data_IF_408032295767
#
_entry.id   IF_408032295767
#
_cell.length_a   1.000
_cell.length_b   1.000
_cell.length_c   1.000
_cell.angle_alpha   90.00
_cell.angle_beta   90.00
_cell.angle_gamma   90.00
#
_symmetry.space_group_name_H-M   'P 1'
#
loop_
_entity.id
_entity.type
_entity.pdbx_description
1 polymer ?
#
# COMPACT_ATOMS: atom_id res chain seq x y z
N UNK A 1 -44.33 -0.72 1.40
CA UNK A 1 -42.82 0.64 1.69
C UNK A 1 -41.98 0.49 2.01
N UNK A 2 -40.78 -0.38 1.08
CA UNK A 2 -39.66 -0.31 1.79
C UNK A 2 -38.74 1.07 1.20
N UNK A 3 -38.03 1.45 2.09
CA UNK A 3 -37.51 2.26 1.96
C UNK A 3 -36.13 1.83 1.63
N UNK A 4 -35.50 2.04 0.06
CA UNK A 4 -34.43 1.34 -0.32
C UNK A 4 -33.43 2.59 0.28
N UNK A 5 -32.16 2.71 1.00
CA UNK A 5 -31.13 3.20 0.99
C UNK A 5 -30.89 3.63 0.21
N UNK A 6 -30.65 4.87 -1.14
CA UNK A 6 -29.90 5.32 -1.08
C UNK A 6 -28.45 5.32 -0.95
N UNK A 7 -27.64 4.42 -1.08
CA UNK A 7 -26.03 4.25 -1.12
C UNK A 7 -25.67 4.60 -2.10
N UNK A 8 -25.20 5.84 -2.24
CA UNK A 8 -24.57 6.53 -3.62
C UNK A 8 -23.55 5.92 -3.22
N UNK A 9 -23.32 5.18 -4.01
CA UNK A 9 -21.67 4.96 -4.53
C UNK A 9 -21.30 6.31 -5.52
N UNK A 10 -20.54 7.20 -4.55
CA UNK A 10 -19.65 8.37 -4.77
C UNK A 10 -18.42 7.42 -5.23
N UNK A 11 -18.44 7.42 -6.77
CA UNK A 11 -17.05 7.59 -7.00
C UNK A 11 -16.02 8.62 -6.30
N UNK A 12 -15.15 8.54 -5.29
CA UNK A 12 -14.46 9.36 -4.81
C UNK A 12 -13.62 9.76 -5.90
N UNK A 13 -13.81 10.36 -6.57
CA UNK A 13 -12.88 11.15 -7.79
C UNK A 13 -12.14 12.30 -6.98
N UNK A 14 -11.17 11.94 -6.18
CA UNK A 14 -10.81 12.81 -5.17
C UNK A 14 -9.76 13.64 -6.12
N UNK A 15 -9.56 15.22 -6.21
CA UNK A 15 -8.75 15.32 -7.26
C UNK A 15 -6.94 15.29 -7.14
N UNK A 16 -6.24 15.37 -7.65
CA UNK A 16 -5.21 14.55 -7.88
C UNK A 16 -4.29 15.58 -8.80
N UNK A 17 -2.58 15.70 -7.84
CA UNK A 17 -1.84 16.62 -8.74
C UNK A 17 -0.55 16.05 -9.07
N UNK A 18 0.45 16.10 -10.00
CA UNK A 18 1.66 15.76 -9.81
C UNK A 18 2.64 16.91 -9.61
N UNK A 19 3.24 16.46 -9.10
CA UNK A 19 4.57 17.85 -8.58
C UNK A 19 4.93 18.53 -9.54
N UNK A 20 5.38 17.84 -10.49
CA UNK A 20 5.75 17.94 -12.30
C UNK A 20 4.74 19.15 -12.89
N UNK A 21 3.77 19.43 -12.40
CA UNK A 21 2.14 20.49 -12.93
C UNK A 21 2.01 20.77 -12.23
N UNK A 22 2.31 21.01 -10.46
CA UNK A 22 1.70 21.17 -9.65
C UNK A 22 1.10 22.55 -9.15
N UNK A 23 1.57 23.65 -10.21
CA UNK A 23 1.58 24.88 -9.73
C UNK A 23 0.11 25.43 -11.05
N UNK A 24 -0.15 24.50 -11.82
CA UNK A 24 -0.68 24.79 -13.02
C UNK A 24 -2.41 23.89 -11.96
N UNK A 25 -2.13 22.90 -11.74
CA UNK A 25 -3.00 21.30 -11.00
C UNK A 25 -3.97 22.66 -10.20
N UNK A 26 -2.95 23.05 -9.17
CA UNK A 26 -3.67 24.13 -8.18
C UNK A 26 -4.56 25.20 -8.65
N UNK A 27 -4.38 25.61 -9.07
CA UNK A 27 -4.78 26.96 -10.00
C UNK A 27 -6.15 26.47 -10.34
N UNK A 28 -6.20 25.39 -11.18
CA UNK A 28 -7.17 24.36 -11.85
C UNK A 28 -8.17 23.99 -10.84
N UNK A 29 -7.22 23.19 -9.47
CA UNK A 29 -8.88 23.66 -8.40
C UNK A 29 -10.03 24.20 -8.19
N UNK A 30 -10.87 23.16 -7.68
CA UNK A 30 -12.22 24.74 -7.39
C UNK A 30 -12.17 25.32 -6.40
N UNK A 31 -12.46 26.62 -6.20
CA UNK A 31 -11.73 27.83 -5.32
C UNK A 31 -11.86 27.32 -4.05
N UNK A 32 -13.33 26.51 -3.80
CA UNK A 32 -13.45 26.06 -2.36
C UNK A 32 -12.19 25.09 -1.96
N UNK A 33 -12.08 23.87 -3.05
CA UNK A 33 -10.91 23.23 -2.72
C UNK A 33 -9.36 23.94 -2.59
N UNK A 34 -9.04 24.83 -3.07
CA UNK A 34 -8.07 25.90 -2.82
C UNK A 34 -7.87 26.73 -1.49
N UNK A 35 -9.00 27.11 -1.38
CA UNK A 35 -9.24 27.56 0.26
C UNK A 35 -9.42 26.57 1.35
N UNK A 36 -9.65 25.59 1.41
CA UNK A 36 -9.38 24.47 2.61
C UNK A 36 -8.27 24.03 2.44
N UNK A 37 -7.63 24.02 0.95
CA UNK A 37 -6.23 23.60 1.33
C UNK A 37 -5.36 24.70 1.93
N UNK A 38 -5.33 26.30 1.99
CA UNK A 38 -4.81 26.89 2.30
C UNK A 38 -4.86 27.26 3.76
N UNK A 39 -6.17 27.05 4.54
CA UNK A 39 -6.81 26.77 5.53
C UNK A 39 -5.92 25.78 6.40
N UNK A 40 -5.93 24.79 5.82
CA UNK A 40 -5.45 23.56 6.26
C UNK A 40 -4.01 23.33 6.73
N UNK A 41 -3.42 24.41 5.59
CA UNK A 41 -1.76 24.52 5.63
C UNK A 41 -1.29 25.81 5.89
N UNK A 42 -2.45 26.39 6.46
CA UNK A 42 -2.12 27.98 7.04
C UNK A 42 -1.36 28.72 6.31
N UNK A 43 -1.32 28.85 4.93
CA UNK A 43 -0.67 29.40 4.22
C UNK A 43 -1.83 30.04 3.13
N UNK A 44 -1.15 31.56 2.59
CA UNK A 44 -1.40 31.98 1.69
C UNK A 44 -1.55 31.39 -0.11
N UNK A 45 -3.13 31.27 -0.89
CA UNK A 45 -3.02 30.55 -1.81
C UNK A 45 -2.23 30.45 -2.88
N UNK A 46 -0.69 31.42 -2.79
CA UNK A 46 0.00 31.83 -3.63
C UNK A 46 0.85 30.93 -3.57
N UNK A 47 1.03 30.21 -2.10
CA UNK A 47 2.18 29.92 -0.97
C UNK A 47 1.58 27.98 -1.13
N UNK A 48 0.53 27.84 -1.99
CA UNK A 48 -0.34 26.08 -1.66
C UNK A 48 1.12 25.21 -2.87
N UNK A 49 1.43 25.95 -3.97
CA UNK A 49 2.15 24.72 -4.91
C UNK A 49 3.58 24.26 -3.82
N UNK A 50 3.91 25.11 -3.41
CA UNK A 50 5.09 25.42 -2.62
C UNK A 50 5.00 23.99 -1.41
N UNK A 51 3.86 24.26 -0.87
CA UNK A 51 4.02 23.90 0.55
C UNK A 51 3.32 22.39 0.10
N UNK A 52 2.59 22.43 -0.80
CA UNK A 52 2.17 20.93 -1.40
C UNK A 52 3.28 20.06 -1.65
N UNK A 53 4.14 20.60 -2.48
CA UNK A 53 5.47 20.10 -3.02
C UNK A 53 6.14 19.10 -1.74
N UNK A 54 6.35 19.95 -0.66
CA UNK A 54 6.96 19.63 0.52
C UNK A 54 5.93 18.39 1.25
N UNK A 55 4.88 18.02 1.00
CA UNK A 55 4.25 16.85 1.58
C UNK A 55 4.67 15.61 1.14
N UNK A 56 4.67 15.56 -0.31
CA UNK A 56 5.09 14.50 -1.13
C UNK A 56 6.75 14.24 -1.25
N UNK A 57 7.65 15.13 -0.75
CA UNK A 57 8.65 14.94 -0.69
C UNK A 57 9.27 13.75 -0.09
N UNK A 58 9.72 12.83 -0.86
CA UNK A 58 10.27 11.76 0.13
C UNK A 58 9.50 10.26 -0.16
N UNK A 59 7.98 10.45 -0.93
CA UNK A 59 6.98 9.55 -0.83
C UNK A 59 6.18 9.29 -2.32
N UNK A 60 6.30 8.40 -3.16
CA UNK A 60 5.95 8.50 -4.32
C UNK A 60 4.20 8.99 -4.39
N UNK A 61 3.36 8.58 -3.44
CA UNK A 61 2.27 9.71 -3.33
C UNK A 61 2.13 9.53 -1.93
N UNK A 62 0.89 10.39 -1.92
CA UNK A 62 0.20 11.06 -0.67
C UNK A 62 -1.29 11.36 -0.88
N UNK A 63 -2.37 10.72 0.05
CA UNK A 63 -3.52 11.74 0.54
C UNK A 63 -3.33 12.56 1.72
N UNK A 64 -3.69 13.46 1.21
CA UNK A 64 -4.30 15.08 1.53
C UNK A 64 -5.65 14.73 2.22
N UNK A 65 -6.49 15.19 3.77
CA UNK A 65 -7.35 14.66 4.16
C UNK A 65 -7.64 16.09 4.75
N UNK A 66 -8.42 16.77 4.43
CA UNK A 66 -9.19 18.20 4.90
C UNK A 66 -11.03 18.37 4.87
N UNK A 67 -10.90 18.93 6.20
CA UNK A 67 -12.67 19.16 6.91
C UNK A 67 -13.65 17.92 6.12
N UNK A 68 -14.09 17.90 5.01
CA UNK A 68 -14.87 16.80 4.60
C UNK A 68 -14.67 16.41 3.06
N UNK A 69 -13.51 16.66 2.74
CA UNK A 69 -12.94 16.40 1.15
C UNK A 69 -11.45 15.69 1.74
N UNK A 70 -10.69 15.44 0.52
CA UNK A 70 -9.42 15.53 0.48
C UNK A 70 -8.71 15.36 -0.77
N UNK A 71 -7.23 15.03 -1.19
CA UNK A 71 -6.56 15.50 -2.99
C UNK A 71 -5.90 14.00 -2.47
N UNK A 72 -4.80 14.05 -3.14
CA UNK A 72 -4.12 12.57 -3.72
C UNK A 72 -2.99 14.18 -4.46
N UNK A 73 -1.63 13.66 -4.06
CA UNK A 73 -0.13 14.40 -4.56
C UNK A 73 0.19 12.99 -4.96
N UNK A 74 1.32 13.02 -6.23
CA UNK A 74 1.76 12.59 -6.84
C UNK A 74 3.21 12.99 -7.01
N UNK A 75 4.72 11.79 -7.20
CA UNK A 75 5.46 12.22 -7.72
C UNK A 75 5.94 10.70 -8.57
N UNK A 76 5.84 11.01 -9.72
CA UNK A 76 5.56 9.94 -10.77
C UNK A 76 7.15 9.05 -10.72
N UNK A 77 7.96 11.05 -10.84
CA UNK A 77 9.88 10.01 -10.89
C UNK A 77 10.04 8.92 -10.08
N UNK A 78 9.58 9.20 -8.67
CA UNK A 78 9.73 8.19 -7.53
C UNK A 78 8.73 7.03 -7.58
N UNK A 79 7.54 7.19 -7.97
CA UNK A 79 6.53 6.21 -8.07
C UNK A 79 7.24 4.81 -9.17
N UNK A 80 8.33 5.41 -10.28
CA UNK A 80 9.11 4.84 -11.31
C UNK A 80 10.18 4.68 -11.10
N UNK A 81 11.14 4.92 -9.41
CA UNK A 81 11.87 4.29 -9.04
C UNK A 81 11.82 2.87 -9.33
N UNK A 82 13.36 1.89 -9.52
CA UNK A 82 13.85 0.71 -9.61
C UNK A 82 14.30 0.44 -8.36
N UNK A 83 13.72 -0.98 -8.39
CA UNK A 83 14.22 -1.44 -6.33
C UNK A 83 15.10 -1.96 -6.59
N UNK A 84 16.34 -2.04 -5.66
CA UNK A 84 16.90 -2.29 -5.20
C UNK A 84 17.10 -3.05 -3.93
N UNK A 85 17.25 -4.85 -3.73
CA UNK A 85 17.43 -5.24 -3.10
C UNK A 85 18.90 -6.49 -3.33
N UNK A 86 19.47 -6.75 -2.02
CA UNK A 86 20.27 -7.89 -1.99
C UNK A 86 19.54 -9.23 -1.53
N UNK A 87 19.82 -10.24 -2.65
CA UNK A 87 19.21 -11.44 -2.62
C UNK A 87 20.36 -12.31 -3.05
N UNK A 88 20.36 -13.54 -2.44
CA UNK A 88 21.82 -14.43 -2.28
C UNK A 88 22.84 -14.15 -2.69
N UNK A 89 23.22 -12.96 -2.07
CA UNK A 89 24.42 -12.23 -1.93
C UNK A 89 24.73 -11.25 -3.11
N UNK A 90 23.50 -11.28 -3.99
CA UNK A 90 23.90 -10.69 -5.32
C UNK A 90 22.67 -9.30 -5.33
N UNK A 91 22.88 -8.19 -5.83
CA UNK A 91 22.64 -6.90 -5.80
C UNK A 91 21.43 -7.55 -7.12
N UNK A 92 19.93 -7.83 -7.14
CA UNK A 92 18.99 -7.41 -7.74
C UNK A 92 19.09 -6.31 -7.75
N UNK A 93 18.27 -5.56 -8.80
CA UNK A 93 17.46 -4.77 -9.70
C UNK A 93 16.96 -4.85 -10.61
N UNK A 94 15.47 -4.55 -10.07
CA UNK A 94 13.83 -4.39 -10.54
C UNK A 94 13.37 -3.40 -10.92
N UNK A 95 12.49 -3.34 -12.10
CA UNK A 95 11.82 -2.53 -12.35
C UNK A 95 10.79 -1.53 -11.33
N UNK A 96 10.01 -0.60 -11.16
CA UNK A 96 9.59 -0.23 -10.38
C UNK A 96 8.04 -1.18 -10.46
N UNK A 97 7.93 -0.99 -9.01
CA UNK A 97 6.90 -2.38 -8.80
C UNK A 97 5.57 -1.56 -8.70
N UNK A 98 5.63 -0.39 -8.58
CA UNK A 98 4.60 0.27 -8.51
C UNK A 98 3.85 1.18 -10.16
N UNK A 99 2.68 1.84 -9.78
CA UNK A 99 2.17 2.15 -10.88
C UNK A 99 1.87 3.52 -10.29
N UNK A 100 1.54 4.82 -11.38
CA UNK A 100 1.07 5.99 -11.06
C UNK A 100 -0.89 5.46 -10.65
N UNK A 101 -1.04 4.82 -11.27
CA UNK A 101 -2.64 4.33 -11.32
C UNK A 101 -2.90 3.62 -9.92
N UNK A 102 -1.88 2.85 -9.60
CA UNK A 102 -2.07 1.80 -8.60
C UNK A 102 -1.79 2.56 -7.21
N UNK A 103 -0.46 3.48 -7.16
CA UNK A 103 -0.72 4.68 -6.22
C UNK A 103 -1.89 5.19 -5.95
N UNK A 104 -2.49 5.52 -6.80
CA UNK A 104 -3.78 6.86 -6.71
C UNK A 104 -4.63 5.91 -6.12
N UNK A 105 -5.24 4.56 -6.14
CA UNK A 105 -6.22 3.93 -5.96
C UNK A 105 -5.67 3.50 -4.47
N UNK A 106 -4.73 3.45 -4.38
CA UNK A 106 -3.96 3.00 -2.79
C UNK A 106 -4.60 4.50 -2.15
N UNK A 107 -4.03 5.54 -2.51
CA UNK A 107 -4.05 6.95 -1.61
C UNK A 107 -5.51 7.17 -1.83
N UNK A 108 -6.44 7.32 -2.53
CA UNK A 108 -8.27 6.68 -2.42
C UNK A 108 -8.27 6.08 -1.11
N UNK A 109 -8.06 4.97 -1.34
CA UNK A 109 -8.01 4.20 0.17
C UNK A 109 -8.27 4.68 1.46
N UNK A 110 -6.74 5.43 1.69
CA UNK A 110 -6.91 7.00 2.40
C UNK A 110 -8.13 7.90 2.69
N UNK A 111 -8.85 8.27 1.42
CA UNK A 111 -9.82 8.67 2.11
C UNK A 111 -11.41 8.16 2.39
N UNK A 112 -11.82 7.04 2.15
CA UNK A 112 -12.15 5.74 2.76
C UNK A 112 -12.34 6.38 4.59
N UNK A 113 -13.60 7.42 4.92
CA UNK A 113 -13.56 7.33 6.11
C UNK A 113 -14.06 5.94 6.99
N UNK A 114 -13.53 5.29 6.70
CA UNK A 114 -13.87 3.97 7.23
C UNK A 114 -13.49 3.34 8.63
N UNK A 115 -14.10 2.92 9.50
CA UNK A 115 -13.25 2.61 10.78
C UNK A 115 -12.97 1.34 10.85
N UNK A 116 -11.54 1.38 11.69
CA UNK A 116 -10.90 -0.22 11.49
C UNK A 116 -11.64 -1.18 12.29
N UNK A 117 -12.25 -2.62 11.53
CA UNK A 117 -13.10 -3.89 12.27
C UNK A 117 -12.03 -4.18 13.22
N UNK A 118 -12.41 -4.47 14.22
CA UNK A 118 -11.84 -4.93 15.39
C UNK A 118 -11.15 -6.09 15.32
N UNK A 119 -11.27 -7.20 14.55
CA UNK A 119 -10.44 -7.82 14.06
C UNK A 119 -9.35 -7.39 13.14
N UNK A 120 -9.18 -6.98 12.73
CA UNK A 120 -8.42 -6.09 11.97
C UNK A 120 -7.03 -4.60 12.67
N UNK A 121 -7.37 -4.84 14.09
CA UNK A 121 -6.67 -3.74 15.06
C UNK A 121 -5.44 -4.73 15.14
N UNK A 122 -3.86 -3.56 14.97
CA UNK A 122 -3.14 -4.71 15.47
C UNK A 122 -2.33 -3.63 16.79
N UNK A 123 -3.01 -3.87 17.87
CA UNK A 123 -2.82 -2.88 19.09
C UNK A 123 -0.97 -3.43 19.70
N UNK A 124 -0.27 -4.13 19.20
CA UNK A 124 1.04 -4.36 19.39
C UNK A 124 1.86 -4.11 17.83
N UNK A 125 1.51 -3.41 17.16
CA UNK A 125 1.94 -2.89 15.69
C UNK A 125 2.52 -1.25 15.80
N UNK A 126 3.27 -1.18 14.61
CA UNK A 126 3.66 0.08 14.06
C UNK A 126 2.54 0.62 13.61
N UNK A 127 2.09 2.12 14.56
CA UNK A 127 0.53 3.14 14.18
C UNK A 127 0.82 3.64 12.93
N UNK A 128 -0.46 3.26 12.43
CA UNK A 128 -0.87 3.86 10.92
C UNK A 128 -0.63 2.56 10.28
N UNK A 129 -0.62 1.74 10.25
CA UNK A 129 -0.36 -0.11 9.62
C UNK A 129 -2.41 -0.49 9.31
N UNK A 130 -2.80 -0.32 10.49
CA UNK A 130 -4.23 -0.81 10.14
C UNK A 130 -5.19 0.13 8.72
N UNK A 131 -4.68 1.61 8.42
CA UNK A 131 -5.09 2.85 7.44
C UNK A 131 -4.14 1.73 5.89
N UNK A 132 -2.51 1.93 6.43
CA UNK A 132 -2.23 0.89 5.19
C UNK A 132 -2.36 -0.44 4.81
N UNK A 133 -3.17 -0.67 5.59
CA UNK A 133 -3.48 -2.29 4.96
C UNK A 133 -4.88 -2.18 4.48
N UNK A 134 -6.02 -0.85 4.90
CA UNK A 134 -7.42 -0.77 4.33
C UNK A 134 -7.14 -0.64 3.16
N UNK A 135 -5.99 0.73 2.98
CA UNK A 135 -5.76 1.43 1.45
C UNK A 135 -4.92 0.43 0.56
N UNK A 136 -4.48 -0.96 0.79
CA UNK A 136 -4.06 -1.43 0.47
C UNK A 136 -4.87 -2.84 -0.50
N UNK A 137 -6.11 -2.86 1.07
CA UNK A 137 -7.09 -3.60 0.50
C UNK A 137 -8.06 -3.08 -0.28
N UNK A 138 -8.35 -1.89 -0.20
CA UNK A 138 -8.99 -0.68 -1.30
C UNK A 138 -8.33 -1.37 -2.96
N UNK A 139 -7.27 -0.95 -3.10
CA UNK A 139 -6.25 -1.24 -4.44
C UNK A 139 -6.82 -2.73 -4.51
N UNK A 140 -7.01 -3.55 -3.58
CA UNK A 140 -6.32 -4.97 -4.48
C UNK A 140 -8.24 -5.29 -4.63
N UNK A 141 -9.19 -4.79 -3.68
CA UNK A 141 -10.51 -4.95 -4.33
C UNK A 141 -11.12 -4.17 -5.33
N UNK A 142 -10.70 -2.77 -6.10
CA UNK A 142 -10.84 -2.20 -7.15
C UNK A 142 -10.34 -3.52 -8.32
N UNK A 143 -9.27 -3.97 -8.19
CA UNK A 143 -8.17 -4.41 -8.93
C UNK A 143 -9.17 -5.88 -9.48
N UNK A 144 -9.31 -6.23 -8.19
CA UNK A 144 -10.32 -8.17 -8.79
C UNK A 144 -11.62 -7.44 -9.11
N UNK A 145 -12.19 -5.99 -8.95
CA UNK A 145 -13.65 -6.11 -9.75
C UNK A 145 -13.30 -5.42 -11.09
N UNK A 146 -12.29 -4.99 -11.37
CA UNK A 146 -12.09 -4.11 -12.46
C UNK A 146 -12.05 -5.45 -13.79
N UNK A 147 -11.71 -6.54 -13.28
CA UNK A 147 -11.79 -8.01 -14.23
C UNK A 147 -10.78 -7.97 -14.85
N UNK A 148 -9.71 -7.10 -14.96
CA UNK A 148 -8.33 -6.86 -16.13
C UNK A 148 -7.22 -7.88 -16.08
N UNK A 149 -7.29 -9.06 -14.73
CA UNK A 149 -6.08 -9.78 -14.07
C UNK A 149 -5.76 -9.44 -12.56
N UNK A 150 -4.75 -9.97 -11.84
CA UNK A 150 -4.05 -10.26 -10.51
C UNK A 150 -3.40 -9.47 -10.75
N UNK A 151 -2.30 -9.15 -12.19
CA UNK A 151 -1.18 -9.13 -11.53
C UNK A 151 -0.78 -8.00 -11.16
N UNK A 152 -1.60 -6.89 -11.38
CA UNK A 152 -1.20 -5.29 -10.60
C UNK A 152 -1.33 -5.85 -8.74
N UNK A 153 -1.97 -6.77 -8.71
CA UNK A 153 -2.00 -7.28 -7.28
C UNK A 153 -0.90 -8.09 -6.61
N UNK A 154 -0.45 -8.99 -7.62
CA UNK A 154 0.85 -9.68 -7.33
C UNK A 154 2.29 -8.58 -7.35
N UNK A 155 2.38 -7.33 -8.37
CA UNK A 155 3.07 -6.12 -8.27
C UNK A 155 3.23 -5.57 -6.51
N UNK A 156 1.81 -5.36 -6.13
CA UNK A 156 1.83 -4.42 -5.16
C UNK A 156 2.22 -5.44 -3.66
N UNK A 157 1.48 -6.98 -3.71
CA UNK A 157 2.41 -7.80 -2.92
C UNK A 157 3.69 -7.77 -2.75
N UNK A 158 4.65 -7.90 -4.13
CA UNK A 158 5.77 -7.79 -3.73
C UNK A 158 6.76 -6.82 -3.80
N UNK A 159 5.97 -5.54 -3.53
CA UNK A 159 6.77 -4.40 -3.34
C UNK A 159 6.71 -4.04 -1.89
N UNK A 160 5.39 -4.59 -1.60
CA UNK A 160 5.46 -4.69 0.01
C UNK A 160 6.21 -5.49 0.83
N UNK A 161 6.88 -6.51 0.34
CA UNK A 161 8.14 -7.60 0.90
C UNK A 161 9.15 -6.99 0.65
N UNK A 162 9.36 -6.43 -0.75
CA UNK A 162 10.74 -5.57 -1.03
C UNK A 162 11.27 -4.88 -0.31
N UNK A 163 10.00 -4.30 0.00
CA UNK A 163 9.97 -2.68 1.06
C UNK A 163 10.42 -3.44 2.55
N UNK A 164 10.47 -4.33 3.11
CA UNK A 164 10.75 -4.93 4.41
C UNK A 164 11.91 -5.73 3.94
N UNK A 165 12.37 -6.25 2.80
CA UNK A 165 14.12 -6.16 2.53
C UNK A 165 15.40 -5.23 2.54
N UNK A 166 14.68 -4.23 2.29
CA UNK A 166 15.41 -3.00 2.27
C UNK A 166 16.28 -2.83 4.12
N UNK A 167 17.22 -1.85 4.24
CA UNK A 167 18.30 -1.61 5.13
C UNK A 167 17.25 -1.05 6.14
N UNK A 168 16.23 -0.45 5.67
CA UNK A 168 14.98 1.12 6.33
C UNK A 168 14.06 -0.34 6.19
N UNK A 169 13.78 -0.76 6.56
CA UNK A 169 12.22 -1.66 6.69
C UNK A 169 10.77 -0.99 6.69
N UNK A 170 10.21 -0.73 6.08
CA UNK A 170 9.00 -0.18 6.00
C UNK A 170 7.60 -0.83 6.21
N UNK A 171 7.54 -1.26 7.58
CA UNK A 171 6.83 -1.90 8.47
C UNK A 171 5.75 -1.30 8.95
N UNK A 172 5.33 0.01 8.26
CA UNK A 172 3.78 0.34 8.50
C UNK A 172 2.91 0.30 7.48
N UNK A 173 3.80 -0.11 6.01
CA UNK A 173 3.06 -0.41 5.31
C UNK A 173 3.14 -1.73 4.60
N UNK A 174 4.01 -3.04 5.57
CA UNK A 174 3.69 -4.05 5.42
C UNK A 174 2.49 -4.63 5.32
N UNK A 175 1.67 -4.89 4.66
CA UNK A 175 0.22 -5.19 4.85
C UNK A 175 -0.02 -7.02 3.86
N UNK A 176 1.12 -7.33 3.71
CA UNK A 176 0.97 -8.86 3.05
C UNK A 176 0.19 -9.59 3.73
N UNK A 177 0.32 -10.11 4.90
CA UNK A 177 -0.55 -10.96 5.57
C UNK A 177 -2.13 -10.68 4.97
N UNK A 178 -2.62 -9.30 4.75
CA UNK A 178 -4.21 -9.15 4.30
C UNK A 178 -4.05 -9.46 2.68
N UNK A 179 -3.05 -9.16 2.20
CA UNK A 179 -2.83 -9.66 0.61
C UNK A 179 -2.83 -11.35 0.40
N UNK A 180 -2.47 -11.70 1.21
CA UNK A 180 -1.72 -13.09 1.00
C UNK A 180 -3.01 -13.43 1.31
N UNK A 181 -3.93 -13.37 2.40
CA UNK A 181 -5.05 -14.20 2.46
C UNK A 181 -6.21 -14.20 1.72
N UNK A 182 -5.86 -13.32 0.70
CA UNK A 182 -7.22 -13.14 -0.61
C UNK A 182 -6.06 -13.23 -1.84
N UNK A 183 -4.76 -13.50 -2.53
CA UNK A 183 -4.08 -13.55 -3.53
C UNK A 183 -3.64 -15.16 -3.63
N UNK A 184 -4.23 -16.03 -2.05
CA UNK A 184 -3.67 -17.23 -1.90
C UNK A 184 -5.26 -18.35 -2.37
N UNK A 185 -6.27 -17.14 -2.76
CA UNK A 185 -7.31 -17.73 -3.36
C UNK A 185 -7.88 -16.73 -4.18
N UNK A 186 -7.76 -16.90 -5.72
CA UNK A 186 -8.06 -15.88 -6.41
C UNK A 186 -9.06 -15.84 -6.63
N UNK A 187 -10.28 -17.02 -6.83
CA UNK A 187 -11.81 -17.20 -7.13
C UNK A 187 -12.15 -16.59 -5.71
N UNK A 188 -11.85 -16.73 -4.86
CA UNK A 188 -12.81 -16.21 -3.34
C UNK A 188 -12.75 -14.40 -3.63
N UNK A 189 -11.53 -14.12 -3.87
CA UNK A 189 -11.10 -12.62 -4.24
C UNK A 189 -11.98 -11.93 -5.45
N UNK A 190 -12.25 -12.51 -6.35
CA UNK A 190 -13.08 -12.01 -7.56
C UNK A 190 -14.38 -12.04 -6.91
N UNK A 191 -15.10 -12.94 -6.33
CA UNK A 191 -16.60 -13.66 -6.15
C UNK A 191 -16.90 -12.41 -5.02
N UNK A 192 -15.87 -11.85 -3.67
CA UNK A 192 -16.16 -11.28 -2.90
C UNK A 192 -15.55 -9.74 -3.41
N UNK A 193 -15.11 -9.74 -4.27
CA UNK A 193 -15.18 -8.18 -5.43
C UNK A 193 -16.31 -7.56 -5.57
N UNK A 194 -16.77 -8.48 -5.86
CA UNK A 194 -18.39 -8.10 -6.25
C UNK A 194 -19.58 -6.60 -5.26
N UNK A 195 -18.98 -7.44 -4.41
CA UNK A 195 -19.49 -6.79 -2.97
C UNK A 195 -19.33 -5.38 -2.66
N UNK A 196 -19.64 -4.66 -2.05
CA UNK A 196 -18.92 -3.57 -1.78
C UNK A 196 -17.95 -3.52 -0.66
N UNK A 197 -17.01 -2.25 -0.90
CA UNK A 197 -15.83 -2.81 -0.23
C UNK A 197 -15.98 -3.00 1.25
N UNK A 198 -16.89 -2.25 2.24
CA UNK A 198 -16.82 -2.47 3.50
C UNK A 198 -17.05 -3.86 3.92
N UNK A 199 -17.56 -5.03 3.15
CA UNK A 199 -18.30 -6.30 3.39
C UNK A 199 -16.98 -7.07 2.78
N UNK A 200 -16.33 -7.03 2.02
CA UNK A 200 -14.80 -7.06 1.40
C UNK A 200 -14.03 -7.05 2.86
N UNK A 201 -13.85 -5.91 3.45
CA UNK A 201 -13.12 -5.91 4.74
C UNK A 201 -13.56 -6.59 5.26
N UNK A 202 -14.57 -6.84 5.93
CA UNK A 202 -15.07 -7.63 6.99
C UNK A 202 -15.31 -9.12 7.11
N UNK A 203 -14.93 -9.69 5.53
CA UNK A 203 -14.42 -10.83 5.14
C UNK A 203 -13.07 -10.88 5.06
N UNK A 204 -11.93 -9.85 5.06
CA UNK A 204 -10.57 -10.13 5.37
C UNK A 204 -10.02 -10.59 6.96
N UNK A 205 -9.42 -11.94 6.65
CA UNK A 205 -9.24 -12.28 8.30
C UNK A 205 -7.73 -12.81 8.12
N UNK A 206 -7.28 -11.49 9.06
CA UNK A 206 -5.83 -11.70 9.21
C UNK A 206 -5.57 -12.36 11.24
N UNK A 207 -4.73 -12.84 11.43
CA UNK A 207 -3.89 -12.98 12.37
C UNK A 207 -2.70 -11.76 12.89
N UNK A 208 -3.57 -10.79 13.54
CA UNK A 208 -2.71 -9.84 14.24
C UNK A 208 -1.78 -10.11 14.94
N UNK A 209 -1.62 -11.50 15.91
CA UNK A 209 -1.27 -11.70 16.91
C UNK A 209 0.62 -12.06 16.40
N UNK A 210 0.51 -12.90 15.36
CA UNK A 210 1.52 -13.29 14.32
C UNK A 210 2.47 -12.18 14.33
N UNK A 211 2.07 -11.11 13.99
CA UNK A 211 3.10 -9.95 13.10
C UNK A 211 4.02 -9.52 13.55
N UNK A 212 4.34 -9.69 15.28
CA UNK A 212 5.67 -9.33 16.14
C UNK A 212 6.36 -10.23 15.38
N UNK A 213 6.21 -11.72 15.20
CA UNK A 213 7.03 -13.13 15.11
C UNK A 213 7.35 -12.74 13.11
N UNK A 214 6.77 -12.41 12.68
CA UNK A 214 6.73 -12.08 10.89
C UNK A 214 7.79 -11.22 11.06
N UNK A 215 7.99 -9.89 12.34
CA UNK A 215 9.27 -9.09 11.79
C UNK A 215 10.32 -9.01 12.27
N UNK A 216 10.08 -10.37 13.47
CA UNK A 216 11.10 -11.13 13.69
C UNK A 216 11.81 -12.22 12.94
N UNK A 217 11.35 -12.68 12.15
CA UNK A 217 11.85 -13.90 10.85
C UNK A 217 12.37 -12.81 9.84
N UNK A 218 11.92 -11.69 9.53
CA UNK A 218 11.99 -10.78 8.47
C UNK A 218 13.46 -9.96 8.80
N UNK A 219 13.98 -9.59 10.41
CA UNK A 219 14.99 -8.86 10.99
C UNK A 219 15.93 -9.73 10.89
N UNK A 220 15.62 -11.66 11.10
CA UNK A 220 16.75 -12.62 11.16
C UNK A 220 17.32 -12.86 9.75
N UNK A 221 16.13 -12.64 8.22
CA UNK A 221 16.25 -13.07 7.25
C UNK A 221 17.10 -12.55 6.69
N UNK A 222 16.62 -11.22 6.77
CA UNK A 222 17.52 -9.89 5.86
C UNK A 222 18.51 -8.84 6.59
N UNK A 223 18.23 -8.79 7.87
CA UNK A 223 18.90 -7.89 8.76
C UNK A 223 20.23 -7.85 9.29
N UNK A 224 20.28 -9.25 9.32
CA UNK A 224 22.08 -9.69 10.05
C UNK A 224 22.34 -9.15 11.59
N UNK A 225 21.22 -9.15 12.25
CA UNK A 225 21.54 -9.11 13.16
C UNK A 225 21.49 -9.67 14.43
N UNK A 226 22.82 -9.97 15.46
CA UNK A 226 22.60 -10.63 16.39
C UNK A 226 21.45 -10.57 17.54
N UNK A 227 20.42 -11.31 17.17
CA UNK A 227 19.38 -10.81 18.24
C UNK A 227 18.84 -11.65 19.58
N UNK A 228 18.91 -11.08 20.75
CA UNK A 228 18.81 -11.43 21.89
C UNK A 228 17.52 -12.32 22.37
N UNK A 229 17.88 -12.97 23.18
CA UNK A 229 17.09 -14.50 23.85
C UNK A 229 16.01 -15.12 22.64
N UNK A 230 15.99 -16.38 22.21
CA UNK A 230 15.71 -17.06 21.31
C UNK A 230 14.19 -17.19 22.06
N UNK A 231 13.41 -16.00 21.69
CA UNK A 231 11.50 -16.64 20.92
C UNK A 231 11.56 -17.72 20.08
N UNK A 232 11.18 -18.97 20.65
CA UNK A 232 10.77 -19.91 19.62
C UNK A 232 9.70 -19.46 19.08
N UNK A 233 10.18 -19.08 18.00
CA UNK A 233 9.06 -18.72 16.73
C UNK A 233 8.80 -20.43 16.40
N UNK A 234 7.32 -20.56 16.29
CA UNK A 234 6.58 -21.61 15.79
C UNK A 234 6.92 -22.40 14.65
N UNK A 235 6.58 -23.58 14.48
CA UNK A 235 7.16 -24.02 12.67
C UNK A 235 6.16 -23.66 12.06
N UNK A 236 4.87 -23.56 12.69
CA UNK A 236 3.85 -23.41 11.73
C UNK A 236 3.63 -21.42 11.36
N UNK A 237 4.30 -20.94 11.82
CA UNK A 237 4.53 -19.26 12.13
C UNK A 237 5.63 -19.51 10.75
N UNK A 238 6.51 -20.12 10.63
CA UNK A 238 7.54 -20.59 9.95
C UNK A 238 7.13 -20.39 8.75
N UNK A 239 6.29 -21.32 8.25
CA UNK A 239 6.07 -22.08 7.43
C UNK A 239 4.31 -20.92 6.95
N UNK A 240 4.03 -20.35 7.28
CA UNK A 240 3.06 -18.88 7.02
C UNK A 240 4.21 -17.79 6.65
N UNK A 241 4.94 -17.83 6.79
CA UNK A 241 5.83 -16.67 7.10
C UNK A 241 6.98 -16.85 5.44
N UNK A 242 7.38 -18.10 4.99
CA UNK A 242 7.67 -18.38 4.01
C UNK A 242 6.90 -18.25 2.84
N UNK A 243 5.63 -19.01 3.08
CA UNK A 243 5.02 -18.46 1.78
C UNK A 243 4.43 -17.48 1.78
N UNK A 244 4.03 -16.08 2.75
CA UNK A 244 4.22 -14.94 2.23
C UNK A 244 5.45 -14.91 1.59
N UNK A 245 6.22 -14.97 1.25
CA UNK A 245 7.66 -14.26 0.80
C UNK A 245 7.87 -15.50 -0.58
N UNK A 246 7.12 -16.73 -0.63
CA UNK A 246 7.64 -17.57 -2.14
C UNK A 246 7.40 -16.62 -3.21
N UNK A 247 6.08 -16.16 -3.58
CA UNK A 247 6.07 -15.36 -4.85
C UNK A 247 7.27 -14.32 -5.61
N UNK A 248 7.35 -13.10 -4.42
CA UNK A 248 8.99 -12.82 -4.35
C UNK A 248 9.98 -13.23 -4.07
N UNK A 249 10.21 -14.12 -3.72
CA UNK A 249 11.51 -15.06 -3.73
C UNK A 249 11.39 -15.67 -5.18
N UNK A 250 10.26 -16.01 -5.62
CA UNK A 250 10.35 -16.37 -7.20
C UNK A 250 10.97 -15.44 -7.89
N UNK A 251 10.27 -14.39 -8.25
CA UNK A 251 10.44 -13.11 -9.11
C UNK A 251 12.37 -12.53 -8.50
N UNK A 252 12.51 -12.39 -7.54
CA UNK A 252 14.20 -12.67 -7.54
C UNK A 252 15.03 -12.94 -8.20
N UNK A 253 14.64 -14.59 -8.16
CA UNK A 253 15.33 -15.64 -8.36
C UNK A 253 15.42 -16.16 -9.95
N UNK A 254 14.04 -15.32 -10.50
CA UNK A 254 14.16 -15.28 -12.34
C UNK A 254 15.00 -14.35 -12.65
N UNK A 255 14.94 -12.63 -12.00
CA UNK A 255 16.07 -11.93 -12.06
C UNK A 255 17.23 -11.98 -12.15
N UNK A 256 17.99 -12.85 -11.37
CA UNK A 256 18.93 -13.31 -11.01
C UNK A 256 19.60 -14.24 -12.39
N UNK A 257 18.89 -14.69 -12.71
CA UNK A 257 19.10 -15.64 -13.97
C UNK A 257 18.82 -15.09 -15.05
N UNK A 258 18.50 -14.02 -15.41
CA UNK A 258 17.86 -13.00 -16.27
C UNK A 258 19.80 -12.54 -16.28
N UNK A 259 19.98 -11.82 -15.80
CA UNK A 259 20.84 -11.39 -15.09
C UNK A 259 22.08 -12.21 -15.14
N UNK A 260 22.52 -13.34 -15.25
CA UNK A 260 23.73 -14.27 -15.55
C UNK A 260 23.53 -14.81 -17.02
N UNK A 261 22.73 -14.60 -17.36
CA UNK A 261 22.73 -14.87 -19.57
C UNK A 261 23.09 -13.83 -20.39
N UNK A 262 22.45 -12.72 -19.57
CA UNK A 262 22.88 -11.33 -20.33
C UNK A 262 24.70 -11.10 -19.89
N UNK A 263 25.33 -11.37 -19.28
CA UNK A 263 26.95 -11.01 -19.02
C UNK A 263 27.48 -12.18 -19.72
#
# INVERSE_FOLDING_TARGET
MMLLPLLAALSLTAPWCDIDGLERCVSELPAKTQQQLAAAFAVPKLQLPDTLAKQVQGQGAVALLFADSGMVLTDRQRIEQHHSVIWQHKVVELPSQHSVESALIHEQGHLLRLDTPAHLEAKHWVAGWEQELIADLYLLWRIAREQQGLEPAWRLYQLRNLNVMQLAPDWQHWSVPGLHFWLSQPERLRASATQPFNDFLLETQIDTTLLADFRLLAQRQFQGGSYGQHSSISRETRRHWQAMFAATASLLSQQLKVAELTN
#
